data_IF_291203285140
#
_entry.id   IF_291203285140
#
_cell.length_a   1.000
_cell.length_b   1.000
_cell.length_c   1.000
_cell.angle_alpha   90.00
_cell.angle_beta   90.00
_cell.angle_gamma   90.00
#
_symmetry.space_group_name_H-M   'P 1'
#
loop_
_entity.id
_entity.type
_entity.pdbx_description
1 polymer ?
#
# COMPACT_ATOMS: atom_id res chain seq x y z
N UNK A 1 9.62 -2.36 8.16
CA UNK A 1 9.26 -3.58 8.39
C UNK A 1 10.57 -4.69 8.06
N UNK A 2 11.74 -4.59 7.52
CA UNK A 2 12.79 -5.43 7.18
C UNK A 2 13.54 -5.20 8.47
N UNK A 3 13.89 -4.52 8.76
CA UNK A 3 14.83 -4.06 10.00
C UNK A 3 14.36 -4.74 11.18
N UNK A 4 13.09 -5.05 11.17
CA UNK A 4 12.40 -5.30 12.60
C UNK A 4 11.81 -7.18 12.13
N UNK A 5 12.67 -7.80 11.10
CA UNK A 5 12.15 -8.76 10.74
C UNK A 5 11.27 -9.44 10.30
N UNK A 6 10.62 -8.59 9.64
CA UNK A 6 9.42 -8.86 8.18
C UNK A 6 9.92 -9.18 6.92
N UNK A 7 9.14 -10.13 6.29
CA UNK A 7 8.53 -10.49 4.70
C UNK A 7 7.85 -8.77 4.36
N UNK A 8 8.42 -8.08 3.47
CA UNK A 8 7.94 -7.03 2.98
C UNK A 8 7.46 -7.60 1.58
N UNK A 9 6.22 -7.38 0.41
CA UNK A 9 6.14 -7.73 -0.97
C UNK A 9 5.38 -6.06 -0.83
N UNK A 10 6.17 -5.81 -2.34
CA UNK A 10 5.27 -4.63 -2.46
C UNK A 10 4.36 -4.84 -4.07
N UNK A 11 2.93 -4.97 -3.81
CA UNK A 11 1.86 -4.57 -4.87
C UNK A 11 1.02 -3.46 -4.92
N UNK A 12 0.76 -3.62 -6.29
CA UNK A 12 -0.30 -2.24 -6.74
C UNK A 12 -1.55 -3.44 -7.16
N UNK A 13 -2.37 -2.05 -7.54
CA UNK A 13 -3.22 -2.70 -8.26
C UNK A 13 -3.47 -3.64 -9.50
N UNK A 14 -2.55 -3.04 -10.29
CA UNK A 14 -2.09 -3.41 -11.78
C UNK A 14 -0.84 -4.64 -11.85
N UNK A 15 0.06 -4.31 -10.55
CA UNK A 15 1.18 -4.65 -10.78
C UNK A 15 2.36 -4.11 -11.64
N UNK A 16 3.22 -4.70 -12.19
CA UNK A 16 4.12 -3.67 -12.77
C UNK A 16 4.91 -2.27 -11.97
N UNK A 17 5.48 -1.50 -12.92
CA UNK A 17 5.98 -0.34 -12.50
C UNK A 17 5.32 0.39 -11.64
N UNK A 18 5.56 0.64 -10.27
CA UNK A 18 5.18 1.57 -9.20
C UNK A 18 5.81 2.94 -9.58
N UNK A 19 4.68 4.16 -10.16
CA UNK A 19 5.46 5.30 -10.22
C UNK A 19 6.02 5.77 -9.15
N UNK A 20 6.99 7.13 -9.15
CA UNK A 20 7.02 7.74 -8.10
C UNK A 20 7.16 9.08 -8.27
N UNK A 21 6.31 9.93 -7.13
CA UNK A 21 5.96 11.59 -7.73
C UNK A 21 7.15 12.53 -7.47
N UNK A 22 7.31 12.82 -8.66
CA UNK A 22 8.98 13.79 -8.73
C UNK A 22 9.07 14.91 -8.21
N UNK A 23 7.78 15.35 -7.16
CA UNK A 23 7.61 16.24 -6.53
C UNK A 23 8.40 15.78 -4.35
N UNK A 24 8.42 14.42 -4.77
CA UNK A 24 8.99 14.01 -3.68
C UNK A 24 10.21 13.43 -2.98
N UNK A 25 10.97 13.00 -4.97
CA UNK A 25 12.60 13.54 -5.13
C UNK A 25 13.03 14.55 -4.19
N UNK A 26 12.71 15.26 -3.93
CA UNK A 26 13.26 16.65 -3.34
C UNK A 26 13.26 17.52 -2.25
N UNK A 27 13.71 18.44 -1.71
CA UNK A 27 13.66 19.06 -0.70
C UNK A 27 13.64 18.44 0.36
N UNK A 28 12.69 18.84 1.94
CA UNK A 28 12.68 17.74 3.12
C UNK A 28 12.13 16.45 2.75
N UNK A 29 11.30 16.36 1.83
CA UNK A 29 10.59 14.74 1.64
C UNK A 29 11.48 13.88 0.95
N UNK A 30 12.81 14.15 0.73
CA UNK A 30 14.20 13.28 0.53
C UNK A 30 14.66 13.27 1.13
N UNK A 31 15.09 12.25 2.10
CA UNK A 31 15.88 12.46 3.27
C UNK A 31 16.76 10.95 2.56
N UNK A 32 17.57 10.68 3.91
CA UNK A 32 18.84 9.64 3.69
C UNK A 32 17.96 8.04 4.00
N UNK A 33 16.91 7.97 4.09
CA UNK A 33 16.20 6.38 3.56
C UNK A 33 15.42 6.62 2.90
N UNK A 34 15.37 7.59 2.10
CA UNK A 34 14.89 8.00 0.79
C UNK A 34 16.27 7.06 -0.40
N UNK A 35 17.02 8.32 -0.19
CA UNK A 35 18.58 7.92 -0.61
C UNK A 35 18.95 5.93 -0.58
N UNK A 36 18.77 5.85 0.54
CA UNK A 36 18.97 4.30 0.99
C UNK A 36 18.46 3.25 0.20
N UNK A 37 16.76 3.48 0.28
CA UNK A 37 15.65 2.87 -0.52
C UNK A 37 16.31 3.08 -2.48
N UNK A 38 16.61 4.38 -2.75
CA UNK A 38 16.86 4.16 -4.13
C UNK A 38 17.82 3.78 -4.64
N UNK A 39 18.68 3.63 -3.46
CA UNK A 39 20.44 2.56 -3.97
C UNK A 39 19.71 1.30 -3.51
N UNK A 40 18.88 0.34 -2.96
CA UNK A 40 18.98 -0.83 -2.70
C UNK A 40 18.19 -1.30 -4.03
N UNK A 41 18.82 -2.38 -4.68
CA UNK A 41 18.57 -3.02 -6.01
C UNK A 41 17.47 -3.87 -5.82
N UNK A 42 17.51 -4.56 -4.17
CA UNK A 42 15.78 -5.41 -3.80
C UNK A 42 14.57 -4.84 -4.25
N UNK A 43 14.89 -3.16 -2.89
CA UNK A 43 13.60 -2.68 -3.06
C UNK A 43 13.38 -1.53 -4.60
N UNK A 44 14.07 -1.45 -4.80
CA UNK A 44 13.72 -0.68 -6.40
C UNK A 44 13.49 -1.60 -7.61
N UNK A 45 14.20 -3.41 -7.53
CA UNK A 45 13.48 -4.06 -8.09
C UNK A 45 11.88 -4.42 -8.17
N UNK A 46 11.93 -4.68 -6.85
CA UNK A 46 10.10 -4.57 -6.09
C UNK A 46 9.21 -3.82 -6.88
N UNK A 47 9.79 -2.19 -6.49
CA UNK A 47 9.09 -1.30 -6.72
C UNK A 47 8.52 -1.14 -8.89
N UNK A 48 9.90 -1.75 -9.28
CA UNK A 48 9.65 -1.54 -10.91
C UNK A 48 8.89 -2.91 -11.26
N UNK A 49 8.52 -4.24 -10.17
CA UNK A 49 8.04 -5.60 -10.54
C UNK A 49 6.96 -5.60 -9.39
N UNK A 50 6.79 -4.67 -9.26
CA UNK A 50 5.18 -5.19 -8.31
C UNK A 50 4.40 -6.24 -8.21
N UNK A 51 3.91 -7.11 -7.95
CA UNK A 51 3.22 -7.91 -7.77
C UNK A 51 1.69 -7.39 -8.08
N UNK A 52 0.51 -7.88 -8.52
CA UNK A 52 -0.75 -7.46 -8.55
C UNK A 52 -1.37 -7.92 -7.38
N UNK A 53 -2.06 -6.76 -6.71
CA UNK A 53 -2.72 -6.84 -5.57
C UNK A 53 -3.95 -8.50 -5.25
N UNK A 54 -4.58 -8.47 -6.50
CA UNK A 54 -4.91 -9.45 -6.31
C UNK A 54 -4.34 -10.72 -6.16
N UNK A 55 -3.07 -11.14 -6.80
CA UNK A 55 -2.68 -12.17 -6.77
C UNK A 55 -1.65 -12.48 -5.56
N UNK A 56 -2.17 -11.69 -4.23
CA UNK A 56 -1.78 -11.55 -3.15
C UNK A 56 -2.38 -13.25 -2.14
N UNK A 57 -1.76 -13.71 -1.93
CA UNK A 57 -2.44 -14.72 -0.77
C UNK A 57 -2.43 -13.98 0.75
N UNK A 58 -4.01 -12.99 1.32
CA UNK A 58 -4.56 -12.56 1.96
C UNK A 58 -4.16 -13.43 3.20
N UNK A 59 -4.34 -14.81 3.12
CA UNK A 59 -4.21 -15.28 4.26
C UNK A 59 -3.21 -15.47 5.12
N UNK A 60 -1.64 -15.26 3.86
CA UNK A 60 -0.67 -15.28 4.89
C UNK A 60 0.71 -14.05 4.71
N UNK A 61 -0.45 -12.86 4.79
CA UNK A 61 0.14 -11.34 4.90
C UNK A 61 -0.62 -11.51 6.54
N UNK A 62 -0.14 -10.58 7.31
CA UNK A 62 -0.06 -10.52 8.93
C UNK A 62 -1.27 -8.68 9.31
N UNK A 63 -0.29 -7.83 7.90
CA UNK A 63 -0.71 -6.34 7.78
C UNK A 63 -0.46 -6.34 6.51
N UNK A 64 -1.71 -5.05 6.15
CA UNK A 64 -1.21 -4.10 4.82
C UNK A 64 -0.91 -2.68 5.37
N UNK A 65 -0.22 -2.01 4.38
CA UNK A 65 0.09 -0.34 4.15
C UNK A 65 0.26 0.69 3.09
N UNK A 66 -0.80 1.10 3.19
CA UNK A 66 -0.81 2.13 1.74
C UNK A 66 -0.26 3.05 2.10
N UNK A 67 0.96 3.08 0.74
CA UNK A 67 1.69 4.24 0.93
C UNK A 67 0.55 5.65 0.23
N UNK A 68 1.27 6.51 0.52
CA UNK A 68 0.42 8.18 0.07
C UNK A 68 1.09 8.20 -1.34
N UNK A 69 0.59 9.59 -1.80
CA UNK A 69 0.40 10.08 -2.76
C UNK A 69 -0.25 10.72 -3.31
N UNK A 70 -0.44 11.81 -4.83
CA UNK A 70 -1.67 12.02 -4.97
C UNK A 70 -2.24 10.88 -5.95
N UNK A 71 -1.34 10.29 -6.26
CA UNK A 71 -1.55 9.31 -7.47
C UNK A 71 -2.94 8.59 -7.04
N UNK A 72 -2.76 8.14 -5.53
CA UNK A 72 -4.02 7.54 -4.78
C UNK A 72 -5.33 8.15 -4.99
N UNK A 73 -5.83 9.54 -5.47
CA UNK A 73 -7.13 10.18 -5.75
C UNK A 73 -7.43 9.90 -6.99
N UNK A 74 -6.92 8.87 -7.57
CA UNK A 74 -7.40 8.70 -9.00
C UNK A 74 -7.48 7.08 -8.83
N UNK A 75 -6.88 6.16 -8.34
CA UNK A 75 -6.89 4.73 -8.45
C UNK A 75 -6.98 4.21 -7.06
N UNK A 76 -7.06 4.58 -5.94
CA UNK A 76 -7.23 4.32 -4.62
C UNK A 76 -8.72 4.00 -4.59
N UNK A 77 -9.91 5.35 -4.61
CA UNK A 77 -10.92 5.38 -4.59
C UNK A 77 -12.27 4.16 -4.56
N UNK A 78 -12.16 3.97 -5.55
CA UNK A 78 -13.01 3.14 -6.29
C UNK A 78 -12.44 1.78 -6.82
N UNK A 79 -11.44 1.59 -6.60
CA UNK A 79 -10.60 0.15 -7.04
C UNK A 79 -11.21 -1.29 -6.29
N UNK A 80 -11.82 -2.09 -6.23
CA UNK A 80 -12.40 -3.75 -6.02
C UNK A 80 -11.29 -4.18 -5.24
N UNK A 81 -10.35 -4.48 -5.61
CA UNK A 81 -9.47 -5.38 -5.03
C UNK A 81 -8.57 -4.35 -3.91
N UNK A 82 -8.77 -3.29 -4.29
CA UNK A 82 -7.95 -2.28 -2.58
C UNK A 82 -8.97 -2.76 -1.68
N UNK A 83 -10.24 -2.51 -1.57
CA UNK A 83 -11.51 -2.66 -0.85
C UNK A 83 -11.25 -4.07 -0.43
N UNK A 84 -11.85 -5.05 -1.25
CA UNK A 84 -11.60 -6.33 -0.90
C UNK A 84 -10.79 -7.02 -0.12
N UNK A 85 -9.08 -6.14 -0.24
CA UNK A 85 -8.64 -6.64 0.47
C UNK A 85 -8.32 -5.96 2.06
N UNK A 86 -8.95 -4.87 1.72
CA UNK A 86 -8.87 -4.04 3.14
C UNK A 86 -10.16 -4.65 3.99
N UNK A 87 -11.38 -4.81 3.78
CA UNK A 87 -12.34 -6.18 4.36
C UNK A 87 -11.99 -6.93 4.55
N UNK A 88 -11.56 -8.12 3.75
CA UNK A 88 -10.31 -9.16 4.05
C UNK A 88 -9.59 -9.33 5.66
N UNK A 89 -8.52 -8.58 4.77
CA UNK A 89 -7.87 -8.46 7.00
C UNK A 89 -8.43 -8.02 7.70
N UNK A 90 -9.31 -6.74 8.23
CA UNK A 90 -10.10 -6.04 8.48
C UNK A 90 -10.97 -7.72 9.86
N UNK A 91 -11.75 -7.89 8.66
CA UNK A 91 -12.72 -8.80 9.46
C UNK A 91 -11.52 -10.31 9.88
N UNK A 92 -10.45 -10.31 9.18
CA UNK A 92 -9.51 -11.50 10.34
C UNK A 92 -8.59 -10.51 11.00
N UNK A 93 -9.49 -9.97 11.78
CA UNK A 93 -8.46 -8.85 12.70
C UNK A 93 -7.05 -8.92 12.44
N UNK A 94 -6.64 -8.44 11.36
CA UNK A 94 -5.06 -8.19 10.78
C UNK A 94 -5.14 -7.01 10.69
N UNK A 95 -3.86 -6.28 10.52
CA UNK A 95 -3.73 -4.75 10.54
C UNK A 95 -3.71 -3.84 9.24
N UNK A 96 -4.73 -2.98 8.81
CA UNK A 96 -4.60 -1.79 8.40
C UNK A 96 -4.10 -1.00 8.60
N UNK A 97 -2.94 -0.13 7.60
CA UNK A 97 -2.58 1.09 7.83
C UNK A 97 -2.64 1.67 6.54
N UNK A 98 -2.90 3.07 6.89
CA UNK A 98 -2.50 4.22 5.87
C UNK A 98 -1.87 5.53 5.79
N UNK A 99 -0.99 5.87 4.53
CA UNK A 99 -0.68 7.16 5.84
C UNK A 99 -0.60 8.19 4.79
N UNK A 100 -1.07 9.64 4.82
CA UNK A 100 -1.06 10.85 3.66
C UNK A 100 -1.85 10.66 2.97
N UNK A 101 -2.13 10.52 1.44
CA UNK A 101 -3.28 10.31 0.76
C UNK A 101 -3.28 8.58 0.67
N UNK A 102 -3.10 7.72 1.14
CA UNK A 102 -3.37 6.68 1.05
C UNK A 102 -4.52 5.97 1.64
N UNK A 103 -5.08 6.69 2.85
CA UNK A 103 -6.22 6.51 3.87
C UNK A 103 -7.25 6.88 2.32
N UNK A 104 -7.11 7.21 1.01
CA UNK A 104 -8.32 7.74 0.09
C UNK A 104 -8.95 6.38 -0.23
N UNK A 105 -8.64 4.81 0.43
CA UNK A 105 -8.48 3.67 0.27
C UNK A 105 -10.03 2.90 0.84
N UNK A 106 -9.86 3.88 1.99
CA UNK A 106 -10.74 3.69 3.33
C UNK A 106 -12.32 4.06 2.91
N UNK A 107 -12.85 5.52 2.39
CA UNK A 107 -14.43 5.60 2.59
C UNK A 107 -15.54 4.78 1.80
N UNK A 108 -14.93 3.86 0.83
CA UNK A 108 -16.05 2.47 0.69
C UNK A 108 -16.00 1.43 1.19
N UNK A 109 -14.80 1.43 2.13
CA UNK A 109 -14.51 0.09 2.98
C UNK A 109 -15.85 -0.17 3.96
N UNK A 110 -16.49 -1.15 3.75
CA UNK A 110 -17.51 -1.86 5.31
C UNK A 110 -17.11 -2.67 5.61
N UNK A 111 -17.51 -2.92 7.15
CA UNK A 111 -17.49 -4.25 8.19
C UNK A 111 -18.41 -5.04 7.30
N UNK A 112 -18.36 -6.22 8.63
CA UNK A 112 -19.44 -7.13 8.18
C UNK A 112 -20.87 -7.47 8.09
N UNK A 113 -21.48 -6.22 9.00
CA UNK A 113 -22.70 -5.47 9.02
C UNK A 113 -23.24 -4.52 8.22
N UNK A 114 -22.43 -4.53 6.87
CA UNK A 114 -22.66 -3.46 6.24
C UNK A 114 -22.11 -1.57 6.83
N UNK A 115 -22.01 -1.79 7.57
CA UNK A 115 -21.64 -0.25 8.20
C UNK A 115 -20.23 0.32 7.96
N UNK A 116 -20.07 1.58 7.62
CA UNK A 116 -18.59 2.14 6.85
C UNK A 116 -17.51 1.94 8.30
N UNK A 117 -16.41 1.26 7.29
CA UNK A 117 -15.19 0.83 8.06
C UNK A 117 -14.74 2.15 8.88
N UNK A 118 -14.51 3.41 8.54
CA UNK A 118 -14.24 4.49 9.05
C UNK A 118 -15.16 5.72 8.78
N UNK A 119 -15.27 6.41 10.06
CA UNK A 119 -16.25 7.78 10.08
C UNK A 119 -15.35 8.97 10.03
#
# INVERSE_FOLDING_TARGET
FKEAGYEVVLASPTGGPVPIDASSMGGNHFNDDCKKFMHDKEAMGALSHSVKLDSVDLSSVDAIFFCGGHGTCVDFVEDVSIKSAIETLYESDKVVAAVCHGPNCLPQCTKKDGSPLVK
#
